data_IF_617772641044
#
_entry.id   IF_617772641044
#
_cell.length_a   1.000
_cell.length_b   1.000
_cell.length_c   1.000
_cell.angle_alpha   90.00
_cell.angle_beta   90.00
_cell.angle_gamma   90.00
#
_symmetry.space_group_name_H-M   'P 1'
#
loop_
_entity.id
_entity.type
_entity.pdbx_description
1 polymer ?
#
# COMPACT_ATOMS: atom_id res chain seq x y z
N UNK A 1 -35.13 -34.90 -1.83
CA UNK A 1 -34.97 -33.41 -1.22
C UNK A 1 -36.28 -32.83 -1.42
N UNK A 2 -36.74 -31.70 -0.86
CA UNK A 2 -38.10 -31.16 -0.98
C UNK A 2 -38.32 -30.01 -2.03
N UNK A 3 -39.13 -30.01 -2.38
CA UNK A 3 -39.28 -28.78 -3.20
C UNK A 3 -38.62 -27.30 -2.30
N UNK A 4 -38.54 -26.84 -1.33
CA UNK A 4 -38.24 -26.17 -0.83
C UNK A 4 -36.68 -25.99 -0.74
N UNK A 5 -36.08 -27.41 -0.03
CA UNK A 5 -34.48 -27.46 -0.37
C UNK A 5 -33.86 -27.08 -1.91
N UNK A 6 -34.96 -27.51 -3.00
CA UNK A 6 -33.82 -27.22 -4.31
C UNK A 6 -34.36 -25.86 -4.61
N UNK A 7 -35.34 -25.04 -3.82
CA UNK A 7 -35.55 -23.95 -3.97
C UNK A 7 -34.17 -22.94 -3.91
N UNK A 8 -33.80 -23.29 -2.32
CA UNK A 8 -33.03 -23.12 -1.33
C UNK A 8 -31.69 -23.04 -2.09
N UNK A 9 -31.02 -24.49 -2.48
CA UNK A 9 -30.07 -24.45 -3.55
C UNK A 9 -29.78 -23.62 -4.73
N UNK A 10 -31.50 -23.88 -5.77
CA UNK A 10 -31.06 -22.76 -6.81
C UNK A 10 -31.08 -21.13 -6.69
N UNK A 11 -31.28 -20.73 -5.39
CA UNK A 11 -30.83 -19.51 -4.94
C UNK A 11 -29.64 -19.33 -4.74
N UNK A 12 -28.78 -20.30 -3.74
CA UNK A 12 -27.37 -20.64 -3.29
C UNK A 12 -26.85 -20.53 -4.93
N UNK A 13 -27.01 -21.21 -5.76
CA UNK A 13 -26.32 -21.01 -7.22
C UNK A 13 -26.29 -19.58 -7.66
N UNK A 14 -27.48 -19.31 -7.95
CA UNK A 14 -27.91 -17.92 -8.69
C UNK A 14 -26.88 -16.84 -7.71
N UNK A 15 -26.98 -17.01 -6.45
CA UNK A 15 -26.27 -16.06 -5.74
C UNK A 15 -24.12 -16.03 -5.95
N UNK A 16 -24.23 -17.72 -6.15
CA UNK A 16 -22.85 -17.85 -6.42
C UNK A 16 -22.84 -17.52 -8.06
N UNK A 17 -23.36 -17.58 -9.18
CA UNK A 17 -23.37 -17.02 -10.47
C UNK A 17 -23.09 -15.39 -10.19
N UNK A 18 -24.14 -14.93 -9.46
CA UNK A 18 -23.75 -13.08 -9.26
C UNK A 18 -22.27 -12.81 -8.45
N UNK A 19 -21.73 -13.74 -7.59
CA UNK A 19 -20.63 -13.13 -7.11
C UNK A 19 -19.56 -13.15 -7.72
N UNK A 20 -19.31 -14.63 -8.66
CA UNK A 20 -18.89 -15.01 -10.22
C UNK A 20 -18.88 -13.92 -11.25
N UNK A 21 -19.93 -13.37 -11.48
CA UNK A 21 -20.10 -12.40 -12.29
C UNK A 21 -19.14 -11.13 -12.01
N UNK A 22 -19.82 -10.76 -10.54
CA UNK A 22 -19.07 -9.27 -10.10
C UNK A 22 -17.78 -9.55 -10.29
N UNK A 23 -16.90 -10.47 -10.03
CA UNK A 23 -15.38 -10.71 -9.67
C UNK A 23 -15.08 -10.40 -11.08
N UNK A 24 -15.59 -10.52 -11.96
CA UNK A 24 -14.96 -10.27 -13.64
C UNK A 24 -15.00 -9.02 -13.84
N UNK A 25 -15.80 -8.30 -13.47
CA UNK A 25 -15.94 -6.73 -13.38
C UNK A 25 -14.43 -5.93 -13.04
N UNK A 26 -14.23 -4.71 -14.04
CA UNK A 26 -13.09 -3.84 -13.36
C UNK A 26 -13.40 -3.31 -11.89
N UNK A 27 -12.16 -3.10 -11.28
CA UNK A 27 -12.46 -2.11 -10.01
C UNK A 27 -13.53 -0.69 -9.68
N UNK A 28 -14.34 -1.38 -9.01
CA UNK A 28 -15.34 -0.11 -8.87
C UNK A 28 -16.48 -0.29 -8.56
N UNK A 29 -17.23 0.42 -8.20
CA UNK A 29 -18.27 0.33 -7.14
C UNK A 29 -19.51 -0.59 -7.60
N UNK A 30 -19.82 -0.92 -8.99
CA UNK A 30 -20.34 -2.04 -9.48
C UNK A 30 -20.31 -3.37 -8.98
N UNK A 31 -18.76 -3.18 -9.18
CA UNK A 31 -18.10 -4.71 -9.01
C UNK A 31 -18.00 -4.75 -7.55
N UNK A 32 -17.94 -4.04 -6.33
CA UNK A 32 -18.18 -3.81 -5.15
C UNK A 32 -19.40 -3.82 -4.28
N UNK A 33 -20.31 -3.63 -4.93
CA UNK A 33 -21.81 -3.59 -4.55
C UNK A 33 -22.36 -5.19 -4.78
N UNK A 34 -21.94 -5.48 -6.18
CA UNK A 34 -22.25 -6.64 -6.83
C UNK A 34 -22.14 -8.33 -5.81
N UNK A 35 -20.70 -7.72 -5.70
CA UNK A 35 -19.74 -8.73 -5.06
C UNK A 35 -20.50 -8.11 -3.33
N UNK A 36 -20.80 -7.37 -2.83
CA UNK A 36 -20.70 -7.63 -1.35
C UNK A 36 -22.36 -7.91 -1.35
N UNK A 37 -23.05 -8.16 -2.30
CA UNK A 37 -24.18 -8.13 -1.86
C UNK A 37 -24.78 -9.69 -2.56
N UNK A 38 -24.17 -10.23 -3.38
CA UNK A 38 -23.99 -11.62 -3.57
C UNK A 38 -22.98 -12.69 -2.33
N UNK A 39 -22.79 -11.93 -2.01
CA UNK A 39 -22.02 -12.75 -1.20
C UNK A 39 -22.19 -12.91 0.63
N UNK A 40 -23.30 -11.84 0.87
CA UNK A 40 -23.65 -11.92 1.71
C UNK A 40 -25.16 -12.80 1.71
N UNK A 41 -25.79 -12.67 0.62
CA UNK A 41 -26.62 -13.70 -0.08
C UNK A 41 -26.86 -14.86 0.17
N UNK A 42 -25.06 -15.55 0.02
CA UNK A 42 -24.95 -16.63 -0.37
C UNK A 42 -24.25 -17.26 1.24
N UNK A 43 -23.77 -16.43 1.61
CA UNK A 43 -23.10 -16.98 2.95
C UNK A 43 -24.52 -17.06 4.05
N UNK A 44 -25.37 -16.22 4.08
CA UNK A 44 -26.75 -16.78 4.91
C UNK A 44 -27.68 -17.83 4.16
N UNK A 45 -27.35 -18.45 3.23
CA UNK A 45 -27.86 -19.29 2.43
C UNK A 45 -26.67 -20.64 3.07
N UNK A 46 -25.60 -20.41 2.83
CA UNK A 46 -24.78 -21.62 3.52
C UNK A 46 -24.94 -22.15 4.87
N UNK A 47 -25.08 -20.93 5.44
CA UNK A 47 -25.37 -20.80 6.90
C UNK A 47 -26.27 -22.07 7.73
N UNK A 48 -27.70 -22.29 6.72
CA UNK A 48 -28.77 -23.16 7.01
C UNK A 48 -28.13 -24.57 6.91
N UNK A 49 -26.58 -24.62 6.17
CA UNK A 49 -25.95 -26.01 6.49
C UNK A 49 -25.45 -26.47 7.62
N UNK A 50 -24.96 -25.33 8.33
CA UNK A 50 -24.35 -25.77 10.07
C UNK A 50 -25.55 -25.62 11.15
N UNK A 51 -26.61 -24.93 10.44
CA UNK A 51 -27.48 -24.64 11.66
C UNK A 51 -28.86 -25.95 11.47
N UNK A 52 -29.85 -26.45 12.52
CA UNK A 52 -30.59 -27.17 12.88
C UNK A 52 -31.82 -26.63 11.90
N UNK A 53 -31.50 -26.59 10.56
CA UNK A 53 -32.27 -25.78 9.85
C UNK A 53 -33.44 -27.01 9.38
N UNK A 54 -33.63 -28.27 9.80
CA UNK A 54 -34.29 -29.49 9.32
C UNK A 54 -34.15 -29.88 7.85
N UNK A 55 -32.98 -28.84 6.75
CA UNK A 55 -32.50 -29.30 5.99
C UNK A 55 -32.14 -31.15 5.84
N UNK A 56 -32.04 -31.62 4.96
CA UNK A 56 -31.66 -33.04 4.37
C UNK A 56 -29.73 -33.15 4.68
N UNK A 57 -29.62 -34.52 4.74
CA UNK A 57 -27.77 -34.37 4.68
C UNK A 57 -27.65 -34.12 2.97
N UNK A 58 -28.41 -34.80 2.21
CA UNK A 58 -27.94 -34.22 1.03
C UNK A 58 -28.01 -33.10 0.14
N UNK A 59 -28.84 -31.91 1.01
CA UNK A 59 -28.77 -30.33 0.64
C UNK A 59 -27.85 -29.36 1.28
N UNK A 60 -27.81 -30.33 2.43
CA UNK A 60 -26.50 -29.45 3.43
C UNK A 60 -25.02 -29.95 2.49
N UNK A 61 -24.85 -30.96 2.49
CA UNK A 61 -23.57 -31.23 1.35
C UNK A 61 -23.16 -30.39 0.25
N UNK A 62 -24.94 -30.23 -0.07
CA UNK A 62 -24.63 -29.25 -1.82
C UNK A 62 -24.51 -28.19 -1.50
N UNK A 63 -25.61 -26.63 -0.65
CA UNK A 63 -24.94 -26.05 0.14
C UNK A 63 -23.35 -25.59 0.74
N UNK A 64 -22.92 -27.04 1.41
CA UNK A 64 -21.15 -26.74 1.61
C UNK A 64 -20.65 -26.64 0.30
N UNK A 65 -20.88 -27.50 -0.39
CA UNK A 65 -20.06 -27.66 -1.88
C UNK A 65 -20.03 -26.28 -2.58
N UNK A 66 -21.51 -25.37 -2.63
CA UNK A 66 -21.31 -24.20 -3.21
C UNK A 66 -20.70 -23.22 -2.37
N UNK A 67 -20.67 -22.85 -1.07
CA UNK A 67 -20.11 -22.29 -0.19
C UNK A 67 -18.62 -22.56 0.00
N UNK A 68 -17.90 -23.76 -0.42
CA UNK A 68 -16.41 -23.92 -0.98
C UNK A 68 -15.96 -23.40 -2.24
N UNK A 69 -16.91 -23.61 -3.11
CA UNK A 69 -16.51 -22.80 -4.76
C UNK A 69 -16.75 -21.26 -4.78
N UNK A 70 -17.56 -20.64 -3.58
CA UNK A 70 -17.46 -19.11 -3.41
C UNK A 70 -16.34 -18.83 -3.09
N UNK A 71 -15.72 -19.50 -2.35
CA UNK A 71 -13.93 -19.21 -1.14
C UNK A 71 -13.04 -19.50 -2.32
N UNK A 72 -13.54 -20.29 -3.08
CA UNK A 72 -12.58 -20.35 -4.04
C UNK A 72 -12.31 -19.38 -5.26
N UNK A 73 -13.46 -19.09 -5.70
CA UNK A 73 -12.96 -18.59 -6.39
C UNK A 73 -13.05 -16.78 -5.90
N UNK A 74 -13.16 -16.36 -5.11
CA UNK A 74 -12.84 -15.04 -4.34
C UNK A 74 -11.23 -15.47 -3.95
N UNK A 75 -10.63 -16.46 -3.49
CA UNK A 75 -9.38 -16.28 -2.98
C UNK A 75 -8.44 -16.43 -4.64
N UNK A 76 -8.63 -16.95 -5.47
CA UNK A 76 -8.26 -17.31 -7.02
C UNK A 76 -8.02 -15.45 -7.75
N UNK A 77 -9.60 -14.95 -7.13
CA UNK A 77 -9.77 -13.59 -7.83
C UNK A 77 -8.44 -12.68 -7.14
N UNK A 78 -8.31 -13.09 -5.62
CA UNK A 78 -7.89 -11.55 -5.07
C UNK A 78 -6.00 -11.85 -5.59
N UNK A 79 -5.20 -13.24 -5.57
CA UNK A 79 -4.32 -13.45 -6.40
C UNK A 79 -4.32 -12.87 -7.53
N UNK A 80 -5.27 -13.86 -8.60
CA UNK A 80 -5.24 -12.60 -9.75
C UNK A 80 -4.81 -11.22 -9.71
N UNK A 81 -5.74 -10.28 -9.42
CA UNK A 81 -6.11 -8.93 -8.97
C UNK A 81 -4.26 -8.19 -8.26
N UNK A 82 -4.29 -8.67 -7.16
CA UNK A 82 -3.11 -8.68 -6.81
C UNK A 82 -1.87 -8.60 -7.63
N UNK A 83 -1.48 -9.53 -8.25
CA UNK A 83 -0.39 -9.32 -8.80
C UNK A 83 -0.37 -8.90 -10.13
N UNK A 84 -1.82 -8.96 -10.80
CA UNK A 84 -1.42 -8.71 -11.89
C UNK A 84 -1.56 -7.04 -12.07
N UNK A 85 -2.14 -6.56 -11.07
CA UNK A 85 -2.39 -4.83 -11.07
C UNK A 85 -0.78 -4.12 -10.52
N UNK A 86 -0.54 -4.63 -9.94
CA UNK A 86 1.09 -4.51 -9.51
C UNK A 86 2.02 -4.91 -10.59
N UNK A 87 2.12 -5.55 -11.19
CA UNK A 87 3.28 -5.92 -12.51
C UNK A 87 2.27 -4.80 -13.25
N UNK A 88 1.22 -4.22 -13.80
CA UNK A 88 0.92 -3.67 -14.53
C UNK A 88 1.27 -2.20 -14.56
N UNK A 89 0.69 -1.78 -12.70
CA UNK A 89 1.54 -0.19 -12.61
C UNK A 89 2.97 -0.30 -12.49
N UNK A 90 3.81 -1.23 -12.24
CA UNK A 90 5.24 -0.98 -12.39
C UNK A 90 5.61 -1.15 -14.60
N UNK A 91 4.64 -1.59 -15.25
CA UNK A 91 4.99 -1.57 -16.46
C UNK A 91 4.37 -0.50 -16.78
N UNK A 92 3.54 0.54 -16.21
CA UNK A 92 3.22 1.88 -16.86
C UNK A 92 4.25 2.46 -16.01
N UNK A 93 5.07 2.65 -15.31
CA UNK A 93 5.75 3.47 -14.21
C UNK A 93 7.11 3.28 -15.52
N UNK A 94 7.29 2.19 -15.98
CA UNK A 94 8.67 1.84 -16.95
C UNK A 94 8.29 2.84 -18.33
N UNK A 95 7.02 2.36 -19.00
CA UNK A 95 6.50 2.67 -20.11
C UNK A 95 6.11 4.35 -20.49
N UNK A 96 5.60 4.77 -18.75
CA UNK A 96 5.80 6.35 -19.04
C UNK A 96 6.68 7.46 -19.65
N UNK A 97 6.77 8.48 -20.14
CA UNK A 97 8.09 8.72 -20.83
C UNK A 97 8.53 9.96 -19.67
N UNK A 98 7.45 10.53 -19.02
CA UNK A 98 7.49 11.55 -18.12
C UNK A 98 8.30 11.04 -16.96
N UNK A 99 8.79 9.71 -16.88
CA UNK A 99 9.26 8.61 -15.51
C UNK A 99 10.77 9.20 -15.66
N UNK A 100 11.60 9.74 -15.08
CA UNK A 100 12.80 10.01 -14.45
C UNK A 100 13.65 8.53 -14.80
N UNK A 101 14.83 8.68 -16.07
CA UNK A 101 15.62 7.68 -16.34
C UNK A 101 15.63 6.73 -15.13
N UNK A 102 16.33 7.72 -13.48
CA UNK A 102 17.04 7.41 -12.43
C UNK A 102 15.90 6.57 -11.97
N UNK A 103 15.02 6.84 -12.33
CA UNK A 103 13.36 6.00 -11.17
C UNK A 103 13.19 4.64 -12.01
N UNK A 104 13.04 4.89 -13.39
CA UNK A 104 12.87 3.73 -13.95
C UNK A 104 14.27 2.55 -14.19
N UNK A 105 15.53 3.14 -14.02
CA UNK A 105 16.63 2.18 -13.70
C UNK A 105 16.54 1.66 -12.36
N UNK A 106 16.39 2.23 -11.34
CA UNK A 106 16.10 1.97 -9.98
C UNK A 106 15.54 1.13 -9.90
N UNK A 107 14.04 0.92 -10.38
CA UNK A 107 12.96 -0.13 -10.63
C UNK A 107 13.75 -1.07 -11.05
N UNK A 108 14.19 -1.24 -12.56
CA UNK A 108 14.24 -2.31 -13.34
C UNK A 108 15.55 -3.45 -12.40
N UNK A 109 16.60 -2.18 -11.97
CA UNK A 109 17.41 -3.14 -10.67
C UNK A 109 16.75 -3.55 -9.85
N UNK A 110 15.97 -3.35 -8.40
CA UNK A 110 15.05 -3.53 -7.92
C UNK A 110 14.50 -5.27 -7.97
N UNK A 111 13.84 -5.06 -9.25
CA UNK A 111 12.98 -6.02 -9.79
C UNK A 111 13.35 -7.63 -9.79
N UNK A 112 14.79 -7.28 -9.47
CA UNK A 112 15.87 -8.53 -9.82
C UNK A 112 15.85 -8.96 -8.48
N UNK A 113 15.87 -8.50 -7.39
CA UNK A 113 16.40 -8.13 -6.02
C UNK A 113 15.55 -9.38 -5.27
N UNK A 114 15.81 -9.30 -4.26
CA UNK A 114 14.85 -9.77 -2.57
C UNK A 114 14.06 -8.31 -2.62
N UNK A 115 12.60 -8.54 -2.60
CA UNK A 115 12.03 -6.86 -2.31
C UNK A 115 11.40 -7.38 -1.01
N UNK A 116 12.11 -7.56 -0.26
CA UNK A 116 12.02 -7.00 1.49
C UNK A 116 13.51 -6.24 1.46
N UNK A 117 14.57 -6.85 0.70
CA UNK A 117 15.91 -5.84 0.97
C UNK A 117 15.93 -4.15 -0.23
N UNK A 118 14.70 -4.87 -1.54
CA UNK A 118 15.19 -3.54 -2.15
C UNK A 118 13.72 -2.91 -1.81
N UNK A 119 12.93 -3.13 -1.27
CA UNK A 119 12.37 -2.27 -0.18
C UNK A 119 12.92 -1.52 1.09
N UNK A 120 13.33 -2.28 1.77
CA UNK A 120 14.47 -1.08 3.02
C UNK A 120 15.18 -0.29 2.60
N UNK A 121 15.91 -0.65 0.97
CA UNK A 121 17.00 0.18 0.31
C UNK A 121 16.24 1.56 0.05
N UNK A 122 15.40 1.20 -0.56
CA UNK A 122 14.34 2.43 -1.13
C UNK A 122 13.86 3.02 0.15
N UNK A 123 13.35 2.97 1.39
CA UNK A 123 12.79 3.44 2.27
C UNK A 123 14.04 4.30 2.78
N UNK A 124 15.01 3.73 3.43
CA UNK A 124 16.79 4.83 3.73
C UNK A 124 16.83 5.84 2.50
N UNK A 125 16.97 5.36 1.34
CA UNK A 125 17.28 6.00 0.15
C UNK A 125 16.26 7.57 0.15
N UNK A 126 15.07 7.30 0.30
CA UNK A 126 13.51 8.34 0.17
C UNK A 126 14.38 9.37 1.85
N UNK A 127 14.65 8.74 2.39
CA UNK A 127 14.87 9.65 3.82
C UNK A 127 15.95 10.37 3.54
N UNK A 128 16.99 9.92 2.90
CA UNK A 128 18.23 10.58 3.00
C UNK A 128 17.71 11.99 1.65
N UNK A 129 17.27 11.48 0.88
CA UNK A 129 16.51 12.30 -0.39
C UNK A 129 16.00 13.51 -0.17
N UNK A 130 15.34 13.37 1.28
CA UNK A 130 14.08 14.10 1.65
C UNK A 130 14.89 14.86 2.53
N UNK A 131 15.42 14.65 3.90
CA UNK A 131 16.49 14.77 4.44
C UNK A 131 17.49 16.43 3.74
N UNK A 132 18.36 15.93 2.41
CA UNK A 132 18.84 16.61 2.15
C UNK A 132 18.13 18.05 1.20
N UNK A 133 16.91 17.73 0.40
CA UNK A 133 16.17 18.58 -0.12
C UNK A 133 15.54 19.43 0.69
N UNK A 134 15.05 19.20 2.18
CA UNK A 134 14.84 20.28 3.44
C UNK A 134 15.86 20.99 3.94
N UNK A 135 17.03 20.61 3.74
CA UNK A 135 18.45 21.43 4.04
C UNK A 135 18.54 22.27 2.64
N UNK A 136 18.48 21.53 1.26
CA UNK A 136 18.64 22.45 0.59
C UNK A 136 17.38 24.03 0.09
N UNK A 137 16.50 23.40 0.74
CA UNK A 137 15.39 24.73 0.74
C UNK A 137 15.37 25.59 1.63
N UNK A 138 16.00 25.20 2.51
CA UNK A 138 16.32 25.89 4.52
C UNK A 138 17.34 27.11 3.90
N UNK A 139 18.04 26.59 3.13
CA UNK A 139 19.59 27.11 3.30
C UNK A 139 19.28 28.31 1.87
N UNK A 140 18.59 27.96 0.67
CA UNK A 140 17.54 28.72 0.11
C UNK A 140 16.67 29.93 0.79
N UNK A 141 16.10 29.77 1.32
CA UNK A 141 15.40 30.48 2.24
C UNK A 141 15.58 31.24 3.20
N UNK A 142 17.56 30.60 3.52
CA UNK A 142 17.67 31.80 4.37
C UNK A 142 18.12 32.93 3.82
N UNK A 143 18.92 32.35 2.53
CA UNK A 143 19.55 33.03 1.24
C UNK A 143 18.68 34.50 0.83
N UNK A 144 17.40 33.70 0.74
CA UNK A 144 16.05 34.89 0.19
C UNK A 144 15.88 35.52 0.94
N UNK A 145 15.90 35.27 2.45
CA UNK A 145 15.47 36.51 3.62
C UNK A 145 16.33 37.75 3.76
N UNK A 146 17.39 38.01 2.93
CA UNK A 146 17.99 38.89 3.16
C UNK A 146 18.96 39.20 4.68
N UNK A 147 18.64 38.46 5.55
CA UNK A 147 18.93 38.87 6.58
C UNK A 147 20.57 37.97 6.92
N UNK A 148 21.49 38.83 7.49
CA UNK A 148 23.33 38.38 7.04
C UNK A 148 23.23 37.45 7.72
N UNK A 149 24.02 36.55 7.64
CA UNK A 149 24.71 35.53 8.69
C UNK A 149 24.74 36.39 10.16
N UNK A 150 24.48 35.70 10.79
CA UNK A 150 24.24 35.71 11.92
C UNK A 150 26.19 36.13 13.02
N UNK A 151 26.41 36.86 12.87
CA UNK A 151 27.98 37.34 13.45
C UNK A 151 28.29 37.75 14.20
N UNK A 152 28.75 36.91 15.13
CA UNK A 152 29.58 37.62 16.27
C UNK A 152 31.06 37.90 15.94
N UNK A 153 30.88 39.40 16.36
CA UNK A 153 32.43 40.46 17.01
C UNK A 153 33.05 39.38 18.03
N UNK A 154 34.27 38.38 18.04
CA UNK A 154 35.01 38.01 18.74
C UNK A 154 36.43 38.86 19.17
N UNK A 155 37.39 38.30 19.82
CA UNK A 155 38.44 38.95 20.02
C UNK A 155 39.55 37.30 20.33
N UNK A 156 40.26 37.21 19.69
CA UNK A 156 41.27 35.65 19.57
C UNK A 156 42.20 36.35 20.87
N UNK A 157 42.88 35.08 21.12
CA UNK A 157 43.50 35.46 22.22
C UNK A 157 45.35 35.78 22.10
N UNK A 158 45.15 36.15 20.76
CA UNK A 158 46.73 36.83 20.42
C UNK A 158 46.33 38.61 20.41
N UNK A 159 45.01 39.10 20.68
CA UNK A 159 43.67 40.23 21.00
C UNK A 159 43.65 40.60 19.37
N UNK A 160 43.37 40.00 18.40
CA UNK A 160 43.04 40.45 17.50
C UNK A 160 41.26 40.73 17.55
N UNK A 161 40.75 41.68 16.67
CA UNK A 161 39.21 41.55 16.63
C UNK A 161 39.12 40.82 15.47
N UNK A 162 38.09 39.92 15.35
CA UNK A 162 37.48 39.56 13.89
C UNK A 162 36.12 38.77 14.36
N UNK A 163 35.26 38.21 12.64
CA UNK A 163 33.84 37.98 13.02
C UNK A 163 34.36 36.65 12.63
N UNK A 164 33.12 35.68 13.29
CA UNK A 164 33.03 34.44 13.12
C UNK A 164 31.55 34.51 12.21
N UNK A 165 31.24 33.28 11.29
CA UNK A 165 29.53 33.02 11.54
C UNK A 165 29.27 31.82 12.50
N UNK A 166 28.58 32.78 12.95
CA UNK A 166 27.69 31.87 13.89
C UNK A 166 26.78 30.80 13.76
N UNK A 167 26.09 30.79 12.17
CA UNK A 167 25.66 29.61 11.62
C UNK A 167 26.91 28.48 11.09
N UNK A 168 28.13 28.44 11.05
CA UNK A 168 28.78 27.47 11.04
C UNK A 168 29.65 26.75 12.57
N UNK A 169 29.36 27.66 13.38
CA UNK A 169 29.59 27.21 15.39
C UNK A 169 29.29 25.70 15.38
N UNK A 170 30.13 24.84 15.11
CA UNK A 170 29.63 23.37 15.69
C UNK A 170 29.62 24.10 17.59
N UNK A 171 28.72 23.06 17.56
CA UNK A 171 27.83 23.40 19.17
C UNK A 171 28.98 22.07 19.93
N UNK A 172 30.16 23.04 20.28
CA UNK A 172 30.84 22.47 21.39
C UNK A 172 30.14 22.69 23.17
N UNK A 173 29.95 21.54 23.56
CA UNK A 173 29.18 22.63 25.14
C UNK A 173 30.79 21.90 25.41
N UNK A 174 31.54 22.94 26.17
CA UNK A 174 32.40 22.81 27.25
C UNK A 174 31.61 22.09 28.78
N UNK A 175 32.04 20.65 28.82
CA UNK A 175 31.57 20.82 30.66
C UNK A 175 32.97 21.35 31.32
N UNK A 176 32.67 22.37 32.00
CA UNK A 176 34.05 22.63 32.91
C UNK A 176 34.08 21.56 34.07
N UNK A 177 35.05 21.03 34.25
CA UNK A 177 35.17 19.81 35.27
C UNK A 177 35.46 21.19 36.44
N UNK A 178 34.99 21.01 37.54
CA UNK A 178 35.35 22.28 38.91
C UNK A 178 36.25 22.79 39.02
#
# INVERSE_FOLDING_TARGET
>A
MTELEQAILDCAQLHLTQLKGALTLPNGPERSDGFTSAWWQLTGLAQLAEFHSGLSQPARDQLRAIDREAAQAVSSNRESSGTAQFADSIAATLADPTTSHWLKQSLNEALARDSVDAANDAGVLFELLAHRSEEELRAAAHAASGIPAPTLAVRFADGRAGTLDVSQARHTIITGDN
#
